data_IF_095033009786
#
_entry.id   IF_095033009786
#
_cell.length_a   1.000
_cell.length_b   1.000
_cell.length_c   1.000
_cell.angle_alpha   90.00
_cell.angle_beta   90.00
_cell.angle_gamma   90.00
#
_symmetry.space_group_name_H-M   'P 1'
#
loop_
_entity.id
_entity.type
_entity.pdbx_description
1 polymer ?
#
# COMPACT_ATOMS: atom_id res chain seq x y z
N UNK A 1 -29.38 -6.16 -9.61
CA UNK A 1 -29.91 -5.23 -8.23
C UNK A 1 -28.53 -5.90 -7.12
N UNK A 2 -27.77 -5.03 -7.11
CA UNK A 2 -26.47 -5.29 -6.45
C UNK A 2 -27.30 -5.08 -4.80
N UNK A 3 -26.73 -6.38 -3.81
CA UNK A 3 -27.23 -6.27 -2.91
C UNK A 3 -26.34 -5.45 -1.69
N UNK A 4 -26.89 -4.14 -1.39
CA UNK A 4 -26.47 -3.11 -1.01
C UNK A 4 -26.62 -3.82 0.57
N UNK A 5 -25.84 -5.03 1.08
CA UNK A 5 -25.95 -4.81 2.30
C UNK A 5 -25.35 -3.86 3.01
N UNK A 6 -26.19 -3.12 3.93
CA UNK A 6 -25.82 -2.34 4.75
C UNK A 6 -25.33 -2.72 6.00
N UNK A 7 -23.52 -3.09 5.24
CA UNK A 7 -22.82 -3.83 5.80
C UNK A 7 -22.15 -2.23 7.23
N UNK A 8 -23.18 -2.35 8.34
CA UNK A 8 -22.23 -2.39 9.65
C UNK A 8 -21.20 -2.31 9.82
N UNK A 9 -19.93 -1.16 10.14
CA UNK A 9 -18.40 -1.61 9.64
C UNK A 9 -17.87 -2.97 10.29
N UNK A 10 -17.47 -3.50 8.86
CA UNK A 10 -17.15 -4.99 9.27
C UNK A 10 -16.15 -5.16 10.96
N UNK A 11 -15.97 -6.35 11.56
CA UNK A 11 -15.23 -6.48 12.20
C UNK A 11 -13.73 -6.38 11.99
N UNK A 12 -14.01 -6.68 11.01
CA UNK A 12 -11.93 -6.94 10.12
C UNK A 12 -11.76 -5.44 10.10
N UNK A 13 -12.59 -4.08 9.88
CA UNK A 13 -12.66 -2.95 9.22
C UNK A 13 -12.66 -2.01 11.12
N UNK A 14 -13.13 -2.29 12.06
CA UNK A 14 -13.48 -2.15 13.44
C UNK A 14 -12.45 -2.33 13.78
N UNK A 15 -11.62 -3.30 13.76
CA UNK A 15 -10.26 -3.90 14.70
C UNK A 15 -8.84 -3.80 13.44
N UNK A 16 -9.78 -2.82 12.54
CA UNK A 16 -8.10 -2.79 11.84
C UNK A 16 -6.78 -2.30 12.51
N UNK A 17 -7.12 -1.21 13.17
CA UNK A 17 -5.92 -0.80 13.98
C UNK A 17 -5.46 -1.78 15.38
N UNK A 18 -5.93 -2.62 15.63
CA UNK A 18 -5.09 -3.38 16.48
C UNK A 18 -4.56 -4.81 15.74
N UNK A 19 -5.33 -5.40 14.75
CA UNK A 19 -4.74 -6.02 13.87
C UNK A 19 -3.15 -5.39 13.18
N UNK A 20 -3.19 -4.16 12.77
CA UNK A 20 -2.46 -3.49 11.95
C UNK A 20 -1.10 -3.52 12.81
N UNK A 21 -1.37 -2.93 14.31
CA UNK A 21 -0.36 -2.69 15.25
C UNK A 21 0.35 -4.00 15.51
N UNK A 22 -0.79 -5.05 15.93
CA UNK A 22 -0.25 -6.75 16.16
C UNK A 22 0.71 -6.80 14.79
N UNK A 23 0.46 -7.05 13.78
CA UNK A 23 1.30 -7.57 12.36
C UNK A 23 2.45 -6.29 12.47
N UNK A 24 2.43 -5.18 12.93
CA UNK A 24 3.83 -4.72 13.39
C UNK A 24 4.79 -4.95 14.38
N UNK A 25 4.41 -5.17 15.67
CA UNK A 25 4.66 -6.14 16.74
C UNK A 25 5.23 -7.43 16.23
N UNK A 26 4.86 -8.16 15.82
CA UNK A 26 5.44 -9.25 14.98
C UNK A 26 6.08 -9.31 13.97
N UNK A 27 5.97 -8.66 13.06
CA UNK A 27 6.80 -7.94 12.12
C UNK A 27 7.96 -7.38 12.41
N UNK A 28 8.02 -6.71 12.84
CA UNK A 28 9.54 -6.22 14.45
C UNK A 28 9.98 -7.43 14.93
N UNK A 29 9.34 -8.08 15.47
CA UNK A 29 9.99 -9.27 16.48
C UNK A 29 10.37 -10.22 15.22
N UNK A 30 10.17 -10.65 14.38
CA UNK A 30 10.55 -11.32 13.02
C UNK A 30 11.43 -11.43 12.30
N UNK A 31 11.50 -9.73 11.98
CA UNK A 31 12.85 -9.08 11.41
C UNK A 31 13.84 -8.88 12.33
N UNK A 32 13.95 -8.97 13.61
CA UNK A 32 14.69 -8.62 14.59
C UNK A 32 15.82 -10.27 14.83
N UNK A 33 14.59 -11.11 15.07
CA UNK A 33 15.11 -12.25 15.26
C UNK A 33 15.62 -13.55 14.25
N UNK A 34 15.02 -13.07 12.92
CA UNK A 34 15.54 -13.91 12.07
C UNK A 34 16.20 -12.80 10.66
N UNK A 35 17.43 -12.12 11.00
CA UNK A 35 18.27 -11.15 10.20
C UNK A 35 18.29 -12.02 8.64
N UNK A 36 18.64 -12.98 8.69
CA UNK A 36 18.01 -13.84 7.46
C UNK A 36 16.93 -13.55 6.44
N UNK A 37 16.32 -13.23 6.52
CA UNK A 37 15.29 -12.54 5.74
C UNK A 37 15.46 -11.44 4.96
N UNK A 38 15.75 -9.98 5.75
CA UNK A 38 16.96 -8.83 4.89
C UNK A 38 18.24 -9.36 4.31
N UNK A 39 18.78 -10.30 5.30
CA UNK A 39 20.11 -10.74 4.94
C UNK A 39 20.57 -11.65 3.07
N UNK A 40 19.36 -12.40 3.06
CA UNK A 40 18.58 -12.77 1.72
C UNK A 40 18.63 -12.05 0.45
N UNK A 41 17.82 -10.82 1.29
CA UNK A 41 17.19 -10.32 0.44
C UNK A 41 18.37 -9.27 -0.42
N UNK A 42 19.03 -9.12 0.69
CA UNK A 42 20.50 -8.50 0.12
C UNK A 42 21.61 -8.90 -0.57
N UNK A 43 21.35 -10.66 -0.32
CA UNK A 43 21.86 -11.37 -1.01
C UNK A 43 21.78 -10.70 -2.91
N UNK A 44 20.49 -10.97 -3.05
CA UNK A 44 19.93 -10.45 -4.11
C UNK A 44 19.62 -9.36 -4.35
N UNK A 45 20.45 -8.33 -3.74
CA UNK A 45 20.62 -6.72 -4.14
C UNK A 45 21.66 -6.67 -5.28
N UNK A 46 21.12 -6.08 -6.10
CA UNK A 46 21.88 -5.47 -7.19
C UNK A 46 21.30 -3.99 -7.54
N UNK A 47 22.99 -2.96 -6.84
CA UNK A 47 22.72 -1.65 -6.59
C UNK A 47 21.53 -0.96 -5.36
N UNK A 48 21.38 -1.55 -4.14
CA UNK A 48 20.61 -1.63 -2.25
C UNK A 48 19.12 -1.78 -3.27
N UNK A 49 18.99 -2.08 -4.19
CA UNK A 49 17.48 -2.20 -4.54
C UNK A 49 17.34 -3.88 -5.00
N UNK A 50 16.78 -4.61 -3.26
CA UNK A 50 16.12 -5.99 -3.43
C UNK A 50 15.23 -6.43 -4.50
N UNK A 51 15.53 -7.00 -5.60
CA UNK A 51 14.71 -7.33 -6.47
C UNK A 51 13.15 -7.38 -5.92
N UNK A 52 13.02 -8.53 -4.93
CA UNK A 52 12.13 -9.04 -4.42
C UNK A 52 10.94 -8.21 -3.72
N UNK A 53 11.71 -7.06 -2.74
CA UNK A 53 11.20 -5.39 -2.52
C UNK A 53 10.53 -4.98 -3.52
N UNK A 54 11.17 -4.93 -4.55
CA UNK A 54 10.48 -3.90 -5.94
C UNK A 54 9.24 -4.57 -6.69
N UNK A 55 9.57 -5.84 -6.42
CA UNK A 55 8.10 -6.59 -7.01
C UNK A 55 7.02 -6.39 -5.74
N UNK A 56 7.27 -6.37 -4.67
CA UNK A 56 6.33 -6.14 -3.65
C UNK A 56 5.80 -4.66 -3.44
N UNK A 57 6.66 -3.83 -3.67
CA UNK A 57 6.04 -2.66 -3.68
C UNK A 57 5.08 -2.03 -5.37
N UNK A 58 5.60 -2.94 -6.23
CA UNK A 58 4.87 -2.52 -7.63
C UNK A 58 3.47 -3.39 -7.84
N UNK A 59 3.64 -4.26 -6.57
CA UNK A 59 2.09 -5.33 -6.79
C UNK A 59 1.40 -4.30 -5.50
N UNK A 60 1.86 -3.21 -5.16
CA UNK A 60 1.12 -2.48 -3.79
C UNK A 60 0.92 -1.46 -4.77
N UNK A 61 1.36 -0.85 -5.50
CA UNK A 61 1.45 0.36 -7.00
C UNK A 61 -0.18 -0.05 -7.38
N UNK A 62 0.13 -1.37 -8.44
CA UNK A 62 -0.88 -1.39 -9.15
C UNK A 62 -2.58 -1.58 -8.93
N UNK A 63 -2.92 -2.16 -7.67
CA UNK A 63 -4.23 -1.96 -7.09
C UNK A 63 -4.57 -0.66 -7.05
N UNK A 64 -3.75 0.40 -6.46
CA UNK A 64 -3.65 1.47 -6.38
C UNK A 64 -4.47 2.69 -7.31
N UNK A 65 -3.46 1.89 -8.79
CA UNK A 65 -3.80 2.33 -10.17
C UNK A 65 -4.86 1.90 -10.92
N UNK A 66 -5.31 0.78 -10.34
CA UNK A 66 -7.23 0.72 -11.15
C UNK A 66 -7.82 0.74 -10.15
N UNK A 67 -7.61 1.46 -9.18
CA UNK A 67 -8.96 2.18 -8.41
C UNK A 67 -8.80 3.69 -9.00
N UNK A 68 -7.45 4.37 -9.45
CA UNK A 68 -7.70 5.54 -9.96
C UNK A 68 -8.81 5.65 -11.06
N UNK A 69 -9.84 6.25 -11.32
CA UNK A 69 -10.95 6.82 -12.17
C UNK A 69 -10.45 7.82 -13.09
N UNK A 70 -9.82 6.81 -14.13
CA UNK A 70 -9.18 7.81 -15.66
C UNK A 70 -10.31 8.98 -15.61
N UNK A 71 -11.63 8.82 -15.74
CA UNK A 71 -12.82 10.05 -16.07
C UNK A 71 -12.29 11.44 -15.17
N UNK A 72 -11.85 10.94 -13.82
CA UNK A 72 -11.54 11.76 -12.65
C UNK A 72 -10.45 12.88 -13.03
N UNK A 73 -9.30 11.75 -13.25
CA UNK A 73 -8.17 12.10 -14.19
C UNK A 73 -7.93 13.36 -14.94
N UNK A 74 -8.96 13.13 -16.10
CA UNK A 74 -9.36 14.19 -17.01
C UNK A 74 -10.11 15.25 -16.90
N UNK A 75 -11.19 15.11 -15.68
CA UNK A 75 -11.84 16.03 -15.49
C UNK A 75 -11.07 17.41 -14.47
N UNK A 76 -9.75 16.88 -14.12
CA UNK A 76 -8.72 17.51 -12.93
C UNK A 76 -8.02 18.59 -14.30
N UNK A 77 -7.86 18.15 -15.14
CA UNK A 77 -7.20 18.85 -16.66
C UNK A 77 -8.19 20.37 -16.66
N UNK A 78 -9.17 20.44 -16.26
CA UNK A 78 -10.14 21.38 -16.65
C UNK A 78 -9.69 22.45 -15.50
N UNK A 79 -9.76 22.28 -14.20
CA UNK A 79 -9.72 23.09 -13.04
C UNK A 79 -7.93 22.76 -12.48
N UNK A 80 -6.91 23.45 -13.44
CA UNK A 80 -5.59 22.84 -12.78
C UNK A 80 -5.14 23.73 -11.38
N UNK A 81 -5.80 24.86 -11.01
CA UNK A 81 -5.67 25.61 -9.74
C UNK A 81 -5.22 25.09 -8.88
N UNK A 82 -6.04 24.16 -8.12
CA UNK A 82 -6.43 23.40 -6.74
C UNK A 82 -5.14 22.52 -6.69
N UNK A 83 -4.30 22.00 -8.40
CA UNK A 83 -2.96 21.22 -7.97
C UNK A 83 -2.17 21.64 -7.81
N UNK A 84 -2.02 23.13 -8.72
CA UNK A 84 -1.09 24.29 -8.83
C UNK A 84 -0.31 24.36 -7.50
N UNK A 85 -1.48 25.03 -6.52
CA UNK A 85 -1.36 25.07 -5.08
C UNK A 85 -0.50 24.08 -4.22
N UNK A 86 -1.32 22.84 -4.67
CA UNK A 86 -0.52 21.80 -3.86
C UNK A 86 0.82 21.38 -4.44
N UNK A 87 1.19 21.72 -5.69
CA UNK A 87 2.34 21.56 -6.03
C UNK A 87 3.40 22.53 -5.73
N UNK A 88 3.13 23.89 -5.80
CA UNK A 88 4.03 25.02 -5.36
C UNK A 88 4.30 24.93 -3.75
#
# INVERSE_FOLDING_TARGET
MSNEETRGIGFFQKYLTIWVALCMIVGVFIGKFVPGIPAFLNQFEYAKVSIPTAVLIWVMIYPMMMKVDFKSIKNVGKNPKGLYVTWV
#
